data_IF_208684992396
#
_entry.id   IF_208684992396
#
_cell.length_a   1.000
_cell.length_b   1.000
_cell.length_c   1.000
_cell.angle_alpha   90.00
_cell.angle_beta   90.00
_cell.angle_gamma   90.00
#
_symmetry.space_group_name_H-M   'P 1'
#
loop_
_entity.id
_entity.type
_entity.pdbx_description
1 polymer ?
#
# COMPACT_ATOMS: atom_id res chain seq x y z
N UNK A 1 -0.92 -6.94 -18.05
CA UNK A 1 -0.35 -5.92 -17.89
C UNK A 1 0.66 -5.22 -17.30
N UNK A 2 1.91 -5.31 -18.03
CA UNK A 2 3.02 -4.77 -17.94
C UNK A 2 2.89 -3.65 -17.28
N UNK A 3 3.25 -2.98 -15.82
CA UNK A 3 3.67 -1.20 -15.69
C UNK A 3 4.82 -1.04 -15.72
N UNK A 4 5.70 -2.03 -16.71
CA UNK A 4 7.07 -1.10 -17.49
C UNK A 4 6.74 -0.15 -18.54
N UNK A 5 5.08 -0.20 -19.27
CA UNK A 5 5.34 0.42 -20.41
C UNK A 5 4.02 1.60 -20.27
N UNK A 6 4.08 2.35 -18.63
CA UNK A 6 3.37 3.51 -18.06
C UNK A 6 4.41 3.99 -17.21
N UNK A 7 4.93 5.41 -18.15
CA UNK A 7 6.25 6.20 -17.68
C UNK A 7 5.02 6.62 -15.78
N UNK A 8 4.13 7.16 -16.24
CA UNK A 8 3.21 7.81 -15.42
C UNK A 8 3.08 6.87 -14.41
N UNK A 9 2.28 5.51 -14.77
CA UNK A 9 1.59 4.61 -13.51
C UNK A 9 3.31 4.06 -12.84
N UNK A 10 4.61 4.15 -13.01
CA UNK A 10 5.87 4.14 -12.85
C UNK A 10 6.32 4.90 -11.11
N UNK A 11 5.89 6.18 -11.58
CA UNK A 11 6.09 7.50 -10.82
C UNK A 11 5.03 7.07 -9.45
N UNK A 12 3.58 6.70 -9.85
CA UNK A 12 2.17 6.72 -9.08
C UNK A 12 3.13 5.95 -7.89
N UNK A 13 3.65 4.75 -8.37
CA UNK A 13 4.15 3.28 -7.96
C UNK A 13 4.89 3.71 -6.89
N UNK A 14 5.59 4.46 -7.57
CA UNK A 14 7.11 4.76 -6.66
C UNK A 14 6.98 5.94 -5.66
N UNK A 15 5.99 6.74 -5.16
CA UNK A 15 5.70 7.59 -4.86
C UNK A 15 4.70 6.81 -3.50
N UNK A 16 3.47 5.92 -3.57
CA UNK A 16 3.10 5.22 -2.87
C UNK A 16 3.63 4.46 -1.95
N UNK A 17 4.22 3.25 -2.96
CA UNK A 17 5.19 2.29 -2.35
C UNK A 17 5.88 2.70 -0.91
N UNK A 18 6.01 3.80 -1.49
CA UNK A 18 7.79 4.24 -0.57
C UNK A 18 6.67 5.09 0.69
N UNK A 19 5.87 5.35 0.58
CA UNK A 19 4.94 5.55 1.87
C UNK A 19 4.35 4.78 2.58
N UNK A 20 4.02 3.59 1.89
CA UNK A 20 3.41 2.63 2.35
C UNK A 20 4.69 1.98 3.77
N UNK A 21 5.41 1.57 2.64
CA UNK A 21 7.18 1.35 3.59
C UNK A 21 7.25 2.56 4.91
N UNK A 22 7.10 3.41 4.88
CA UNK A 22 7.61 4.14 5.57
C UNK A 22 6.52 4.21 6.75
N UNK A 23 5.34 4.21 6.83
CA UNK A 23 4.40 3.88 7.64
C UNK A 23 4.62 2.55 8.64
N UNK A 24 4.92 1.57 7.62
CA UNK A 24 4.99 -0.03 8.18
C UNK A 24 6.30 -0.01 9.02
N UNK A 25 7.45 0.62 8.61
CA UNK A 25 8.62 0.98 9.29
C UNK A 25 8.59 1.94 10.58
N UNK A 26 7.60 2.93 10.58
CA UNK A 26 7.48 3.71 11.70
C UNK A 26 6.10 2.94 12.78
N UNK A 27 6.03 1.48 12.78
CA UNK A 27 5.11 1.09 13.44
C UNK A 27 3.39 1.89 13.78
N UNK A 28 3.44 2.31 12.06
CA UNK A 28 1.48 2.38 12.13
C UNK A 28 1.00 0.88 11.70
N UNK A 29 -0.24 0.88 12.67
CA UNK A 29 -0.95 -0.44 12.45
C UNK A 29 -1.83 -0.36 10.98
N UNK A 30 -2.09 -1.68 11.43
CA UNK A 30 -3.35 -2.22 9.70
C UNK A 30 -4.04 -1.21 9.44
N UNK A 31 -4.93 -0.37 10.68
CA UNK A 31 -6.03 0.08 10.35
C UNK A 31 -5.35 1.85 9.52
N UNK A 32 -4.62 2.37 9.58
CA UNK A 32 -3.35 3.22 9.31
C UNK A 32 -3.14 3.63 7.84
N UNK A 33 -2.47 1.89 7.71
CA UNK A 33 -2.05 1.59 6.39
C UNK A 33 -3.02 1.24 5.43
N UNK A 34 -4.18 0.93 5.94
CA UNK A 34 -4.85 0.45 4.81
C UNK A 34 -6.15 1.78 4.57
N UNK A 35 -5.90 2.38 5.50
CA UNK A 35 -6.73 4.08 5.28
C UNK A 35 -5.76 4.83 4.15
N UNK A 36 -4.39 4.79 4.36
CA UNK A 36 -3.52 5.25 3.21
C UNK A 36 -3.80 4.91 2.01
N UNK A 37 -3.54 3.52 2.13
CA UNK A 37 -4.33 3.03 0.99
C UNK A 37 -5.44 2.82 -0.20
N UNK A 38 -6.96 3.22 1.15
CA UNK A 38 -7.58 3.81 0.36
C UNK A 38 -7.95 5.23 0.21
N UNK A 39 -7.05 5.97 0.51
CA UNK A 39 -7.05 6.79 -0.32
C UNK A 39 -6.01 7.03 -1.76
N UNK A 40 -5.29 6.37 -2.09
CA UNK A 40 -4.72 6.57 -3.14
C UNK A 40 -5.61 5.40 -4.18
N UNK A 41 -6.63 4.13 -3.75
CA UNK A 41 -7.89 3.96 -4.50
C UNK A 41 -8.35 4.89 -5.11
N UNK A 42 -9.16 5.70 -4.19
CA UNK A 42 -10.01 6.31 -4.49
C UNK A 42 -9.41 7.85 -5.37
N UNK A 43 -8.34 7.97 -4.81
CA UNK A 43 -7.35 9.98 -5.40
C UNK A 43 -7.38 9.20 -7.05
N UNK A 44 -6.36 7.61 -7.46
CA UNK A 44 -6.14 7.40 -8.03
C UNK A 44 -6.70 6.37 -9.30
N UNK A 45 -7.35 5.68 -8.62
CA UNK A 45 -8.00 4.11 -9.49
C UNK A 45 -9.47 4.53 -9.64
N UNK A 46 -10.32 5.31 -8.91
CA UNK A 46 -11.66 5.46 -9.27
C UNK A 46 -12.81 4.34 -8.80
N UNK A 47 -11.50 3.46 -8.08
CA UNK A 47 -11.98 2.25 -7.41
C UNK A 47 -12.72 2.22 -6.11
N UNK A 48 -13.69 1.59 -6.06
CA UNK A 48 -13.93 0.92 -4.36
C UNK A 48 -13.64 -0.06 -4.55
N UNK A 49 -12.55 -0.33 -4.13
CA UNK A 49 -12.04 -1.55 -3.23
C UNK A 49 -12.59 -1.92 -1.76
N UNK A 50 -13.17 -2.99 -1.18
CA UNK A 50 -13.71 -3.36 -0.56
C UNK A 50 -12.35 -2.98 1.24
N UNK A 51 -13.00 -2.60 1.75
CA UNK A 51 -11.66 -1.90 3.00
C UNK A 51 -11.36 -3.62 3.59
N UNK A 52 -12.17 -4.09 3.53
CA UNK A 52 -11.63 -5.20 4.33
C UNK A 52 -10.43 -5.85 3.48
N UNK A 53 -10.50 -5.81 2.47
CA UNK A 53 -9.08 -6.11 1.59
C UNK A 53 -8.18 -5.60 1.79
N UNK A 54 -8.13 -4.85 1.88
CA UNK A 54 -7.00 -3.57 2.60
C UNK A 54 -6.07 -4.14 3.70
N UNK A 55 -7.12 -3.99 4.87
CA UNK A 55 -6.75 -4.52 6.18
C UNK A 55 -6.04 -5.58 6.05
N UNK A 56 -6.34 -6.63 4.96
CA UNK A 56 -5.63 -7.85 4.82
C UNK A 56 -4.48 -7.87 4.18
N UNK A 57 -4.11 -6.69 3.31
CA UNK A 57 -2.74 -6.52 2.56
C UNK A 57 -2.29 -5.61 3.70
N UNK A 58 -2.38 -5.01 4.77
CA UNK A 58 -1.83 -4.30 5.58
C UNK A 58 -1.38 -5.08 6.62
N UNK A 59 -2.01 -6.38 6.82
CA UNK A 59 -1.41 -7.05 7.80
C UNK A 59 -0.54 -8.06 7.07
N UNK A 60 -0.82 -8.27 6.38
CA UNK A 60 0.47 -9.48 5.16
C UNK A 60 1.60 -8.40 5.43
N UNK A 61 1.28 -7.35 5.22
CA UNK A 61 2.81 -6.54 5.06
C UNK A 61 3.54 -6.16 6.69
N UNK A 62 2.78 -6.38 7.53
CA UNK A 62 3.38 -6.66 8.91
C UNK A 62 4.21 -8.30 8.87
N UNK A 63 3.52 -8.90 8.80
CA UNK A 63 3.69 -10.13 8.72
C UNK A 63 4.98 -10.67 7.97
N UNK A 64 5.25 -9.91 6.99
CA UNK A 64 6.59 -9.80 6.10
C UNK A 64 7.55 -9.15 6.42
N UNK A 65 7.29 -7.99 7.27
CA UNK A 65 8.40 -7.07 8.30
C UNK A 65 8.63 -8.27 9.34
N UNK A 66 8.03 -8.44 10.01
CA UNK A 66 8.22 -9.66 11.02
C UNK A 66 9.23 -10.70 10.74
N UNK A 67 9.40 -11.52 9.45
CA UNK A 67 9.61 -12.58 9.14
C UNK A 67 11.22 -12.26 8.44
N UNK A 68 11.12 -11.15 7.54
CA UNK A 68 12.56 -10.54 6.99
C UNK A 68 13.54 -9.60 7.65
N UNK A 69 12.84 -8.69 9.01
CA UNK A 69 13.78 -8.34 9.62
C UNK A 69 13.32 -8.63 11.29
N UNK A 70 13.03 -9.43 11.49
CA UNK A 70 13.12 -10.35 13.04
C UNK A 70 13.85 -11.45 12.82
#
# INVERSE_FOLDING_TARGET
MDCKNIPAARDEYRDYVSRVFKLLISDANEQEIAEYLTKIEIGTMGRNLDSDNLIEIARTLHEAKAWYCG
#
